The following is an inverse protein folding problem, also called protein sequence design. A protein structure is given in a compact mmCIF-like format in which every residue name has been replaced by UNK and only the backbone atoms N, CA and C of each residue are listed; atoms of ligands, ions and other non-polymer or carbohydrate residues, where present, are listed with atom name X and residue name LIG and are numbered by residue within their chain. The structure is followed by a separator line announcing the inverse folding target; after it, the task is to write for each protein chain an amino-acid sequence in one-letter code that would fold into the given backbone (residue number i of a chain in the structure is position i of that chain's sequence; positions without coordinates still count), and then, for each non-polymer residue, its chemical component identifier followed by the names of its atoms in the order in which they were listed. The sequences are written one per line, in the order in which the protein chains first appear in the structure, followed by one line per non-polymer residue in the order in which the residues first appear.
data_IF_820129566715
#
_entry.id   IF_820129566715
#
_cell.length_a   1.000
_cell.length_b   1.000
_cell.length_c   1.000
_cell.angle_alpha   90.00
_cell.angle_beta   90.00
_cell.angle_gamma   90.00
#
_symmetry.space_group_name_H-M   'P 1'
#
loop_
_entity.id
_entity.type
_entity.pdbx_description
1 polymer ?
#
# COMPACT_ATOMS: atom_id res chain seq x y z
N UNK A 1 -18.61 -5.54 -0.85
CA UNK A 1 -17.64 -6.38 -0.82
C UNK A 1 -16.72 -6.72 -2.25
N UNK A 2 -16.56 -6.62 -3.19
CA UNK A 2 -15.91 -6.23 -4.32
C UNK A 2 -14.97 -4.94 -4.27
N UNK A 3 -15.67 -3.67 -3.92
CA UNK A 3 -14.89 -2.32 -3.86
C UNK A 3 -13.99 -2.49 -2.97
N UNK A 4 -14.23 -2.83 -1.46
CA UNK A 4 -12.83 -3.14 -0.12
C UNK A 4 -11.75 -3.98 -0.84
N UNK A 5 -12.03 -4.90 -1.80
CA UNK A 5 -11.12 -5.76 -2.33
C UNK A 5 -10.18 -5.15 -3.31
N UNK A 6 -11.31 -4.80 -4.26
CA UNK A 6 -10.59 -3.41 -5.15
C UNK A 6 -9.90 -2.12 -4.80
N UNK A 7 -10.07 -2.09 -3.79
CA UNK A 7 -9.57 -0.59 -2.97
C UNK A 7 -8.11 -1.09 -2.21
N UNK A 8 -8.40 -2.22 -1.47
CA UNK A 8 -7.00 -3.05 -0.89
C UNK A 8 -6.01 -3.12 -1.89
N UNK A 9 -6.40 -3.76 -3.61
CA UNK A 9 -5.47 -4.28 -4.32
C UNK A 9 -5.01 -2.73 -4.89
N UNK A 10 -5.27 -1.85 -5.12
CA UNK A 10 -5.05 -0.54 -5.24
C UNK A 10 -3.95 -0.09 -4.75
N UNK A 11 -4.35 0.08 -3.53
CA UNK A 11 -3.26 0.53 -2.65
C UNK A 11 -2.36 -0.01 -2.50
N UNK A 12 -1.93 -1.61 -2.02
CA UNK A 12 -0.86 -2.46 -2.41
C UNK A 12 -0.13 -2.21 -3.66
N UNK A 13 -0.78 -1.81 -4.92
CA UNK A 13 -0.53 -2.05 -6.01
C UNK A 13 0.23 -0.38 -6.37
N UNK A 14 -0.32 0.71 -5.73
CA UNK A 14 0.52 2.18 -5.48
C UNK A 14 1.36 2.06 -4.79
N UNK A 15 1.38 1.70 -3.22
CA UNK A 15 2.62 1.45 -2.81
C UNK A 15 3.90 0.55 -3.16
N UNK A 16 3.67 -0.35 -3.61
CA UNK A 16 4.62 -1.31 -4.73
C UNK A 16 5.38 -0.55 -5.78
N UNK A 17 4.67 0.20 -6.27
CA UNK A 17 4.92 1.26 -7.54
C UNK A 17 5.65 2.32 -6.83
N UNK A 18 5.61 2.93 -5.79
CA UNK A 18 6.25 4.05 -5.33
C UNK A 18 7.76 3.39 -4.61
N UNK A 19 7.57 2.47 -4.38
CA UNK A 19 8.82 1.47 -3.68
C UNK A 19 9.69 1.02 -4.80
N UNK A 20 9.02 0.75 -5.71
CA UNK A 20 9.87 0.33 -6.96
C UNK A 20 10.00 1.35 -7.87
N UNK A 21 10.17 2.45 -8.10
CA UNK A 21 10.37 3.43 -9.03
C UNK A 21 11.15 4.40 -7.94
N UNK A 22 11.67 4.25 -6.51
CA UNK A 22 12.57 4.93 -5.71
C UNK A 22 13.48 4.78 -5.85
N UNK A 23 14.77 5.40 -7.20
CA UNK A 23 15.78 5.40 -7.28
C UNK A 23 15.99 6.64 -6.72
N UNK A 24 17.95 6.04 -5.93
CA UNK A 24 18.30 7.34 -5.28
C UNK A 24 19.08 7.97 -6.58
N UNK A 25 18.86 8.88 -7.36
CA UNK A 25 19.51 9.84 -8.20
C UNK A 25 20.01 10.93 -7.56
N UNK A 26 21.31 11.87 -8.05
CA UNK A 26 22.20 12.53 -8.30
C UNK A 26 21.47 13.93 -7.71
N UNK A 27 21.04 14.19 -6.29
CA UNK A 27 20.11 15.34 -6.32
C UNK A 27 18.62 15.13 -5.37
N UNK A 28 18.33 13.96 -4.99
CA UNK A 28 17.44 13.77 -4.17
C UNK A 28 17.93 13.61 -2.55
N UNK A 29 17.20 14.81 -1.87
CA UNK A 29 17.31 14.96 -0.28
C UNK A 29 16.94 13.46 0.25
N UNK A 30 17.79 12.84 1.15
CA UNK A 30 18.27 11.95 2.13
C UNK A 30 16.70 11.76 2.56
N UNK A 31 16.30 13.05 3.09
CA UNK A 31 14.96 12.93 4.03
C UNK A 31 13.47 12.77 2.92
N UNK A 32 13.69 13.03 1.98
CA UNK A 32 12.69 13.09 0.68
C UNK A 32 12.37 11.37 0.53
N UNK A 33 13.65 11.03 0.17
CA UNK A 33 13.95 9.45 -0.31
C UNK A 33 12.98 8.37 0.77
N UNK A 34 13.65 9.41 2.60
CA UNK A 34 12.88 8.36 3.47
C UNK A 34 11.64 7.88 3.58
N UNK A 35 11.14 9.20 3.59
CA UNK A 35 9.91 9.98 3.45
C UNK A 35 8.83 9.45 2.65
N UNK A 36 9.11 8.93 1.34
CA UNK A 36 8.22 8.29 0.37
C UNK A 36 8.41 6.99 0.77
N UNK A 37 9.58 6.14 1.23
CA UNK A 37 9.15 4.95 0.87
C UNK A 37 8.52 4.65 2.29
N UNK A 38 8.27 5.66 3.44
CA UNK A 38 7.55 5.63 4.54
C UNK A 38 6.25 5.16 4.25
N UNK A 39 5.50 6.27 3.01
CA UNK A 39 4.57 6.28 2.75
C UNK A 39 3.87 5.19 2.16
N UNK A 40 5.31 4.71 1.44
CA UNK A 40 4.96 3.53 0.63
C UNK A 40 4.73 2.04 1.60
N UNK A 41 5.32 2.28 2.36
CA UNK A 41 5.21 1.12 3.32
C UNK A 41 3.70 1.11 3.94
N UNK A 42 3.43 2.61 4.43
CA UNK A 42 1.95 2.49 5.28
C UNK A 42 0.64 2.64 4.19
N UNK A 43 0.83 2.30 2.88
CA UNK A 43 -0.20 2.12 1.91
C UNK A 43 0.03 0.40 2.16
N UNK A 44 1.08 -0.46 1.84
CA UNK A 44 1.10 -1.54 2.13
C UNK A 44 0.54 -2.15 3.34
N UNK A 45 0.50 -1.74 4.09
CA UNK A 45 -0.13 -1.65 5.37
C UNK A 45 -1.70 -1.78 5.65
N UNK A 46 -1.85 -0.31 4.85
CA UNK A 46 -3.22 -0.20 4.94
C UNK A 46 -3.99 -1.48 4.34
N UNK A 47 -3.25 -1.54 2.67
CA UNK A 47 -4.34 -2.19 1.51
C UNK A 47 -4.48 -3.78 2.27
N UNK A 48 -3.21 -4.00 2.97
CA UNK A 48 -2.98 -5.12 3.76
C UNK A 48 -3.73 -5.35 4.86
N UNK A 49 -4.63 -4.73 5.94
CA UNK A 49 -5.75 -4.25 6.64
C UNK A 49 -7.11 -4.50 5.99
N UNK A 50 -7.20 -3.45 4.94
CA UNK A 50 -8.10 -3.68 4.20
C UNK A 50 -8.55 -4.75 3.53
N UNK A 51 -7.44 -5.59 2.92
CA UNK A 51 -8.17 -7.33 2.52
C UNK A 51 -8.11 -8.11 3.94
N UNK A 52 -7.40 -8.09 5.38
CA UNK A 52 -8.13 -8.84 5.82
C UNK A 52 -9.63 -8.43 6.97
N UNK A 53 -9.86 -7.19 6.41
CA UNK A 53 -10.96 -6.84 6.92
C UNK A 53 -12.18 -7.47 5.88
N UNK A 54 -12.11 -7.63 4.49
CA UNK A 54 -12.65 -8.09 3.36
C UNK A 54 -12.58 -9.76 3.62
N UNK A 55 -12.02 -10.47 4.04
CA UNK A 55 -11.84 -12.18 4.58
C UNK A 55 -12.43 -12.29 5.64
N UNK A 56 -12.93 -11.18 6.94
CA UNK A 56 -13.93 -11.46 8.00
C UNK A 56 -15.25 -11.24 7.50
N UNK A 57 -15.52 -9.88 6.85
CA UNK A 57 -16.49 -9.62 6.32
C UNK A 57 -17.43 -10.59 5.42
N UNK A 58 -16.36 -11.40 4.19
CA UNK A 58 -17.10 -12.86 4.04
C UNK A 58 -16.83 -13.74 4.67
N UNK A 59 -16.36 -13.78 5.50
CA UNK A 59 -16.38 -15.12 6.59
C UNK A 59 -17.67 -15.01 7.78
N UNK A 60 -18.02 -14.02 7.94
CA UNK A 60 -19.40 -13.43 8.99
C UNK A 60 -20.38 -13.25 7.88
N UNK A 61 -20.52 -13.67 7.07
CA UNK A 61 -22.04 -13.72 5.83
C UNK A 61 -21.91 -15.55 5.65
N UNK A 62 -20.99 -16.17 5.62
CA UNK A 62 -21.43 -17.53 6.05
C UNK A 62 -21.66 -18.14 7.47
#
# INVERSE_FOLDING_TARGET
MALFWVLGTICILFGSMIAGHLEKGLGVDDLSYSLALLIAFVLILLGGLLWISVAIAVRLRD
#
